data_IF_935575706157
#
_entry.id   IF_935575706157
#
_cell.length_a   1.000
_cell.length_b   1.000
_cell.length_c   1.000
_cell.angle_alpha   90.00
_cell.angle_beta   90.00
_cell.angle_gamma   90.00
#
_symmetry.space_group_name_H-M   'P 1'
#
loop_
_entity.id
_entity.type
_entity.pdbx_description
1 polymer ?
#
# COMPACT_ATOMS: atom_id res chain seq x y z
N UNK A 1 -1.84 43.84 24.65
CA UNK A 1 -0.44 43.29 23.62
C UNK A 1 -1.76 41.85 23.40
N UNK A 2 -2.20 41.61 22.29
CA UNK A 2 -2.58 40.63 21.74
C UNK A 2 -1.79 39.33 21.62
N UNK A 3 -1.35 38.82 22.42
CA UNK A 3 -0.24 37.17 22.17
C UNK A 3 -1.23 36.55 20.86
N UNK A 4 -0.26 37.05 19.26
CA UNK A 4 -1.17 35.83 18.18
C UNK A 4 -0.64 34.06 19.29
N UNK A 5 -1.19 33.37 19.08
CA UNK A 5 -1.10 31.60 19.11
C UNK A 5 -0.62 31.82 17.84
N UNK A 6 1.32 32.09 17.67
CA UNK A 6 1.75 30.89 16.92
C UNK A 6 1.03 29.48 16.42
N UNK A 7 0.29 29.88 15.81
CA UNK A 7 -0.34 27.99 15.08
C UNK A 7 1.33 27.70 14.25
N UNK A 8 2.03 26.65 15.43
CA UNK A 8 3.43 26.05 14.48
C UNK A 8 1.81 24.97 13.51
N UNK A 9 2.02 25.18 12.12
CA UNK A 9 1.42 24.45 11.47
C UNK A 9 2.24 23.40 11.50
N UNK A 10 1.31 22.29 11.90
CA UNK A 10 2.71 21.44 12.54
C UNK A 10 2.30 20.54 11.14
N UNK A 11 3.83 19.69 10.64
CA UNK A 11 3.89 19.17 9.65
C UNK A 11 3.54 18.09 9.13
N UNK A 12 1.85 17.76 9.50
CA UNK A 12 0.94 16.79 9.49
C UNK A 12 0.74 16.27 7.80
N UNK A 13 1.97 15.84 7.63
CA UNK A 13 1.69 14.41 6.70
C UNK A 13 0.69 14.20 6.56
N UNK A 14 -0.63 14.00 6.07
CA UNK A 14 -2.18 13.44 6.25
C UNK A 14 -1.79 12.59 5.56
N UNK A 15 -1.85 11.13 5.98
CA UNK A 15 -2.48 9.92 5.18
C UNK A 15 -3.59 9.79 4.65
N UNK A 16 -4.34 9.50 3.96
CA UNK A 16 -5.61 9.79 3.23
C UNK A 16 -5.82 8.07 2.69
N UNK A 17 -5.30 7.75 1.59
CA UNK A 17 -5.07 6.57 0.74
C UNK A 17 -5.76 5.41 1.54
N UNK A 18 -6.37 4.45 0.75
CA UNK A 18 -6.96 3.65 1.96
C UNK A 18 -6.82 1.89 0.94
N UNK A 19 -6.69 1.42 2.08
CA UNK A 19 -6.87 -0.48 1.84
C UNK A 19 -7.91 -0.76 1.19
N UNK A 20 -8.10 -1.23 0.23
CA UNK A 20 -9.54 -1.45 -0.81
C UNK A 20 -10.26 -2.28 -0.42
N UNK A 21 -11.48 -2.33 -0.37
CA UNK A 21 -12.52 -3.60 0.16
C UNK A 21 -12.25 -4.80 -0.60
N UNK A 22 -11.74 -5.44 -1.67
CA UNK A 22 -11.23 -6.69 -2.34
C UNK A 22 -10.58 -7.41 -1.38
N UNK A 23 -9.25 -5.89 -1.13
CA UNK A 23 -8.03 -7.16 -0.05
C UNK A 23 -8.57 -6.79 1.29
N UNK A 24 -9.58 -6.27 1.85
CA UNK A 24 -9.76 -5.91 3.53
C UNK A 24 -10.83 -7.42 3.07
N UNK A 25 -11.70 -7.86 2.50
CA UNK A 25 -12.76 -9.21 2.37
C UNK A 25 -11.91 -10.43 2.57
N UNK A 26 -10.78 -10.54 1.81
CA UNK A 26 -9.63 -11.76 2.08
C UNK A 26 -8.98 -11.35 3.25
N UNK A 27 -8.75 -10.19 3.72
CA UNK A 27 -7.73 -10.28 5.11
C UNK A 27 -8.67 -10.95 5.93
N UNK A 28 -10.06 -10.33 6.26
CA UNK A 28 -10.91 -10.70 7.12
C UNK A 28 -11.12 -12.78 7.29
N UNK A 29 -10.58 -12.92 6.14
CA UNK A 29 -10.96 -14.52 6.42
C UNK A 29 -9.36 -15.37 6.87
N UNK A 30 -8.10 -14.38 6.80
CA UNK A 30 -6.84 -15.09 7.43
C UNK A 30 -5.97 -14.10 8.58
N UNK A 31 -6.85 -13.15 8.41
CA UNK A 31 -6.27 -12.58 10.11
C UNK A 31 -7.09 -12.10 11.31
N UNK A 32 -6.29 -12.20 12.41
CA UNK A 32 -7.06 -12.13 13.83
C UNK A 32 -7.50 -10.45 13.61
N UNK A 33 -8.69 -10.70 14.94
CA UNK A 33 -9.74 -9.14 14.50
C UNK A 33 -8.21 -7.91 14.80
N UNK A 34 -8.03 -8.31 15.69
CA UNK A 34 -6.60 -7.25 15.59
C UNK A 34 -6.18 -6.52 14.51
N UNK A 35 -5.44 -7.47 13.79
CA UNK A 35 -4.67 -7.16 12.87
C UNK A 35 -5.60 -6.69 11.92
N UNK A 36 -7.01 -7.51 11.03
CA UNK A 36 -7.80 -7.07 10.90
C UNK A 36 -8.07 -5.38 10.66
N UNK A 37 -8.54 -4.88 12.17
CA UNK A 37 -8.80 -3.67 12.45
C UNK A 37 -7.60 -2.86 11.77
N UNK A 38 -6.11 -2.77 11.95
CA UNK A 38 -5.19 -2.32 12.04
C UNK A 38 -4.92 -1.71 10.53
N UNK A 39 -4.94 -3.18 10.03
CA UNK A 39 -5.07 -3.11 8.38
C UNK A 39 -6.35 -2.00 7.28
N UNK A 40 -7.43 -2.22 7.96
CA UNK A 40 -8.49 -1.32 7.69
C UNK A 40 -8.56 0.10 8.51
N UNK A 41 -8.09 0.19 9.53
CA UNK A 41 -8.13 1.52 9.74
C UNK A 41 -6.47 2.70 9.15
N UNK A 42 -5.53 1.53 8.89
CA UNK A 42 -4.56 2.40 8.48
C UNK A 42 -4.85 3.07 7.17
N UNK A 43 -3.88 4.29 7.52
CA UNK A 43 -3.96 5.42 6.37
C UNK A 43 -2.36 5.34 5.19
N UNK A 44 -2.13 5.35 3.99
CA UNK A 44 -1.50 5.47 3.60
C UNK A 44 -1.66 6.52 2.12
N UNK A 45 -0.27 6.97 1.42
CA UNK A 45 -0.30 8.37 0.86
C UNK A 45 -0.68 9.77 1.22
N UNK A 46 -0.70 10.49 0.27
CA UNK A 46 -1.50 12.01 1.12
C UNK A 46 -2.46 11.99 -0.01
N UNK A 47 -2.91 11.49 -0.98
CA UNK A 47 -4.24 11.48 -1.60
C UNK A 47 -5.14 10.51 -1.19
N UNK A 48 -6.21 11.33 -0.71
CA UNK A 48 -7.47 10.91 -0.71
C UNK A 48 -8.17 10.00 -1.49
N UNK A 49 -8.09 9.81 -2.61
CA UNK A 49 -8.48 9.16 -3.42
C UNK A 49 -7.65 7.69 -3.91
N UNK A 50 -6.62 7.43 -2.83
CA UNK A 50 -5.86 6.41 -3.68
C UNK A 50 -6.47 5.07 -2.59
N UNK A 51 -6.45 4.17 -3.68
CA UNK A 51 -6.79 2.68 -3.42
C UNK A 51 -5.78 2.01 -2.91
N UNK A 52 -5.91 1.10 -2.24
CA UNK A 52 -4.54 0.31 -2.54
C UNK A 52 -4.96 -1.26 -2.37
N UNK A 53 -4.86 -2.18 -3.54
CA UNK A 53 -5.15 -3.43 -3.72
C UNK A 53 -3.73 -4.28 -3.10
N UNK A 54 -3.71 -5.44 -1.91
CA UNK A 54 -2.76 -6.27 -2.26
C UNK A 54 -3.21 -7.40 -3.12
N UNK A 55 -2.03 -7.40 -3.40
CA UNK A 55 -1.89 -9.29 -4.18
C UNK A 55 -0.80 -10.31 -4.32
N UNK A 56 -1.11 -11.18 -4.17
CA UNK A 56 -0.18 -12.18 -4.71
C UNK A 56 0.05 -13.15 -5.75
N UNK A 57 1.29 -13.08 -5.81
CA UNK A 57 1.56 -14.01 -7.32
C UNK A 57 3.07 -14.79 -7.41
N UNK A 58 2.64 -16.12 -7.63
CA UNK A 58 3.47 -17.35 -7.71
C UNK A 58 4.29 -16.86 -8.56
N UNK A 59 5.53 -16.52 -8.61
CA UNK A 59 6.18 -16.55 -9.97
C UNK A 59 6.91 -17.91 -9.70
N UNK A 60 6.85 -18.73 -11.07
CA UNK A 60 7.59 -20.16 -11.04
C UNK A 60 8.82 -19.70 -12.10
N UNK A 61 9.78 -20.23 -11.97
CA UNK A 61 11.02 -20.21 -12.67
C UNK A 61 12.10 -21.66 -12.58
N UNK A 62 12.30 -22.07 -13.24
CA UNK A 62 13.58 -23.23 -13.67
C UNK A 62 14.55 -22.50 -13.69
N UNK A 63 15.59 -23.53 -13.07
CA UNK A 63 17.09 -23.13 -12.69
C UNK A 63 17.46 -23.82 -14.22
N UNK A 64 18.97 -23.48 -14.83
CA UNK A 64 19.62 -24.48 -15.24
C UNK A 64 19.28 -26.22 -15.15
N UNK A 65 19.50 -26.17 -14.17
CA UNK A 65 19.13 -28.32 -13.52
C UNK A 65 17.91 -28.60 -13.67
N UNK A 66 16.90 -27.71 -14.83
CA UNK A 66 15.03 -27.57 -14.41
C UNK A 66 14.45 -27.98 -13.26
N UNK A 67 15.56 -27.52 -12.06
CA UNK A 67 14.53 -27.31 -10.39
C UNK A 67 13.16 -26.59 -10.88
N UNK A 68 12.41 -26.56 -9.77
CA UNK A 68 11.27 -25.79 -9.93
C UNK A 68 12.05 -24.59 -8.48
N UNK A 69 11.79 -23.58 -8.57
CA UNK A 69 11.72 -22.22 -8.27
C UNK A 69 10.70 -21.34 -8.15
N UNK A 70 9.87 -21.45 -6.78
CA UNK A 70 8.38 -20.74 -6.81
C UNK A 70 8.93 -19.79 -5.64
N UNK A 71 8.74 -18.53 -6.14
CA UNK A 71 8.47 -17.03 -5.47
C UNK A 71 7.53 -16.70 -5.34
N UNK A 72 7.17 -16.61 -3.84
CA UNK A 72 5.65 -15.97 -3.69
C UNK A 72 5.78 -14.29 -3.46
N UNK A 73 5.65 -13.53 -4.40
CA UNK A 73 5.38 -12.20 -4.08
C UNK A 73 4.56 -11.51 -3.73
N UNK A 74 4.31 -10.51 -3.12
CA UNK A 74 3.72 -9.66 -2.92
C UNK A 74 3.45 -8.19 -3.55
N UNK A 75 2.43 -7.85 -3.62
CA UNK A 75 2.53 -6.42 -4.28
C UNK A 75 1.52 -5.62 -3.74
N UNK A 76 2.04 -4.04 -4.22
CA UNK A 76 0.86 -3.41 -3.70
C UNK A 76 0.03 -2.83 -4.91
N UNK A 77 -0.85 -2.62 -5.36
CA UNK A 77 -1.58 -2.16 -6.68
C UNK A 77 -2.51 -1.04 -6.23
N UNK A 78 -2.13 0.13 -6.77
CA UNK A 78 -2.11 1.77 -5.81
C UNK A 78 -3.03 2.18 -7.23
N UNK A 79 -4.38 2.64 -6.97
CA UNK A 79 -5.46 3.43 -7.92
C UNK A 79 -5.36 4.52 -7.36
N UNK A 80 -5.89 5.31 -8.31
CA UNK A 80 -6.41 6.50 -8.19
C UNK A 80 -8.53 6.57 -8.12
N UNK A 81 -9.07 6.72 -7.84
CA UNK A 81 -10.53 6.05 -7.81
C UNK A 81 -11.19 7.43 -8.93
N UNK A 82 -10.56 8.70 -8.84
CA UNK A 82 -11.22 9.60 -9.51
C UNK A 82 -10.53 9.86 -11.08
N UNK A 83 -9.20 9.38 -10.69
CA UNK A 83 -8.53 9.61 -12.43
C UNK A 83 -8.75 8.35 -13.18
N UNK A 84 -8.83 7.87 -13.88
CA UNK A 84 -9.13 7.15 -15.09
C UNK A 84 -7.47 6.86 -15.46
N UNK A 85 -6.46 6.62 -14.77
CA UNK A 85 -5.37 6.42 -15.03
C UNK A 85 -5.41 4.66 -14.91
N UNK A 86 -3.83 3.94 -15.22
CA UNK A 86 -3.69 2.70 -15.58
C UNK A 86 -3.34 2.45 -13.87
N UNK A 87 -3.56 1.33 -13.23
CA UNK A 87 -3.00 1.32 -11.91
C UNK A 87 -1.65 1.42 -11.49
N UNK A 88 -0.77 1.03 -11.08
CA UNK A 88 0.73 1.22 -10.78
C UNK A 88 0.94 0.25 -9.42
N UNK A 89 2.02 -0.87 -10.05
CA UNK A 89 1.76 -2.25 -8.98
C UNK A 89 3.29 -2.00 -8.72
N UNK A 90 3.40 -2.31 -7.40
CA UNK A 90 4.50 -1.49 -6.83
C UNK A 90 4.87 -3.54 -5.90
N UNK A 91 6.56 -3.43 -5.91
CA UNK A 91 6.32 -4.97 -5.15
C UNK A 91 6.84 -4.96 -3.77
N UNK A 92 6.22 -5.54 -3.10
CA UNK A 92 6.45 -5.06 -1.53
C UNK A 92 7.75 -6.61 -1.14
N UNK A 93 7.65 -7.10 -1.78
CA UNK A 93 8.43 -8.22 -1.69
C UNK A 93 8.41 -9.88 -1.27
N UNK A 94 9.26 -10.45 -1.31
CA UNK A 94 8.50 -12.22 -1.15
C UNK A 94 8.28 -12.52 0.49
N UNK A 95 6.86 -13.14 0.63
CA UNK A 95 6.89 -13.66 1.88
C UNK A 95 5.26 -13.37 1.94
N UNK A 96 4.92 -14.45 3.36
CA UNK A 96 3.64 -13.84 3.46
C UNK A 96 3.22 -12.50 4.20
N UNK A 97 2.25 -11.87 4.78
CA UNK A 97 1.77 -10.33 4.98
C UNK A 97 1.81 -10.54 6.45
N UNK A 98 2.72 -9.96 7.05
CA UNK A 98 2.89 -9.90 8.70
C UNK A 98 2.88 -8.76 9.57
N UNK A 99 1.90 -8.13 8.35
CA UNK A 99 1.07 -6.87 9.11
C UNK A 99 1.95 -6.03 10.55
N UNK A 100 3.11 -6.33 10.09
CA UNK A 100 4.13 -5.48 11.54
C UNK A 100 4.75 -4.35 10.72
N UNK A 101 5.60 -3.63 11.64
CA UNK A 101 5.80 -2.40 11.47
C UNK A 101 6.54 -2.43 9.90
N UNK A 102 7.35 -3.03 9.89
CA UNK A 102 8.33 -3.20 8.87
C UNK A 102 7.08 -3.43 7.27
N UNK A 103 6.33 -4.15 7.27
CA UNK A 103 5.23 -3.96 6.08
C UNK A 103 4.18 -2.88 6.20
N UNK A 104 4.22 -1.62 7.04
CA UNK A 104 3.41 -0.96 6.92
C UNK A 104 4.39 0.63 6.71
N UNK A 105 5.39 -0.18 6.67
CA UNK A 105 6.88 1.22 6.43
C UNK A 105 6.87 0.98 5.11
N UNK A 106 6.83 -0.08 4.23
CA UNK A 106 7.25 -0.60 2.85
C UNK A 106 5.81 -0.67 2.00
N UNK A 107 4.60 -0.56 2.59
CA UNK A 107 3.61 -0.27 2.25
C UNK A 107 3.18 1.55 2.02
N UNK A 108 3.67 1.54 2.87
CA UNK A 108 3.22 3.65 3.18
C UNK A 108 4.16 4.26 1.76
N UNK A 109 6.13 3.57 1.56
CA UNK A 109 6.83 3.82 0.74
C UNK A 109 6.27 3.92 -0.35
N UNK A 110 5.47 2.17 -1.02
CA UNK A 110 4.92 2.18 -2.09
C UNK A 110 3.83 2.99 -2.43
N UNK A 111 3.15 3.39 -1.02
CA UNK A 111 1.67 4.02 -1.92
C UNK A 111 2.21 5.80 -1.94
N UNK A 112 3.36 6.27 -1.67
CA UNK A 112 3.98 7.22 -1.63
C UNK A 112 4.48 7.07 -3.01
N UNK A 113 5.19 6.01 -3.82
CA UNK A 113 6.00 6.10 -4.95
C UNK A 113 5.01 5.98 -5.93
N UNK A 114 3.74 5.07 -5.57
CA UNK A 114 3.19 5.02 -6.92
C UNK A 114 1.89 6.30 -7.15
N UNK A 115 1.70 7.20 -6.05
CA UNK A 115 1.44 8.36 -6.08
C UNK A 115 2.24 9.20 -7.07
N UNK A 116 3.51 9.34 -6.78
CA UNK A 116 4.02 10.28 -7.68
C UNK A 116 4.31 10.14 -8.85
N UNK A 117 3.84 8.16 -9.64
CA UNK A 117 4.23 7.66 -10.57
C UNK A 117 2.73 8.08 -11.22
N UNK A 118 1.86 8.36 -10.31
CA UNK A 118 0.08 8.41 -10.68
C UNK A 118 0.16 9.48 -11.35
N UNK A 119 1.31 10.69 -10.85
CA UNK A 119 1.10 12.03 -10.95
C UNK A 119 1.60 12.43 -11.92
N UNK A 120 2.56 11.87 -12.50
CA UNK A 120 3.73 11.99 -13.72
C UNK A 120 2.91 11.53 -14.76
N UNK A 121 2.05 10.77 -14.67
CA UNK A 121 1.44 10.25 -15.79
C UNK A 121 0.15 11.22 -16.33
N UNK A 122 -0.05 11.99 -15.29
CA UNK A 122 -0.77 13.17 -16.08
C UNK A 122 -0.19 14.68 -16.90
N UNK A 123 1.15 14.32 -17.09
CA UNK A 123 1.68 14.98 -18.22
C UNK A 123 1.17 15.25 -19.48
#
# INVERSE_FOLDING_TARGET
MFVQSISFQNDKTCFNGKIGKATLIKAKQYLSKEDYNNLKNARFGKNQFTNVELIRENIISYDGLNRKNVQNNLYAVITNLRKKLPPVKINLGSGDMPVDRMFFARLSNAVINGENILSKLKS
#
